data_IF_828786916374
#
_entry.id   IF_828786916374
#
_cell.length_a   1.000
_cell.length_b   1.000
_cell.length_c   1.000
_cell.angle_alpha   90.00
_cell.angle_beta   90.00
_cell.angle_gamma   90.00
#
_symmetry.space_group_name_H-M   'P 1'
#
loop_
_entity.id
_entity.type
_entity.pdbx_description
1 polymer ?
#
# COMPACT_ATOMS: atom_id res chain seq x y z
N UNK A 1 -17.73 -3.52 -10.52
CA UNK A 1 -17.14 -5.04 -10.84
C UNK A 1 -15.68 -4.67 -11.07
N UNK A 2 -14.60 -4.64 -10.68
CA UNK A 2 -13.21 -4.73 -11.39
C UNK A 2 -12.53 -5.53 -11.63
N UNK A 3 -12.25 -6.23 -12.93
CA UNK A 3 -12.55 -7.24 -13.98
C UNK A 3 -10.64 -7.45 -14.05
N UNK A 4 -9.64 -7.99 -12.96
CA UNK A 4 -8.47 -8.13 -13.23
C UNK A 4 -7.73 -8.13 -14.45
N UNK A 5 -7.02 -7.17 -14.87
CA UNK A 5 -6.55 -7.73 -15.93
C UNK A 5 -5.85 -8.67 -15.52
N UNK A 6 -5.86 -10.09 -16.72
CA UNK A 6 -5.40 -11.22 -16.59
C UNK A 6 -4.06 -11.37 -15.88
N UNK A 7 -3.82 -11.33 -14.59
CA UNK A 7 -2.69 -11.67 -14.16
C UNK A 7 -1.27 -12.58 -14.93
N UNK A 8 -0.38 -12.04 -15.49
CA UNK A 8 0.80 -12.88 -16.58
C UNK A 8 1.56 -13.58 -15.18
N UNK A 9 1.48 -14.69 -15.26
CA UNK A 9 2.00 -15.51 -14.68
C UNK A 9 3.62 -15.33 -14.65
N UNK A 10 4.55 -15.60 -13.50
CA UNK A 10 6.37 -14.89 -13.50
C UNK A 10 6.46 -16.09 -14.35
N UNK A 11 6.96 -15.89 -14.82
CA UNK A 11 8.63 -17.16 -15.55
C UNK A 11 9.68 -16.13 -15.86
N UNK A 12 10.62 -17.45 -14.62
CA UNK A 12 12.19 -17.27 -14.70
C UNK A 12 12.44 -17.34 -16.24
N UNK A 13 13.74 -16.51 -17.06
CA UNK A 13 14.30 -16.90 -18.20
C UNK A 13 14.42 -17.84 -18.43
N UNK A 14 14.94 -18.90 -19.04
CA UNK A 14 15.20 -20.11 -19.63
C UNK A 14 16.46 -20.19 -18.84
N UNK A 15 16.53 -21.58 -18.22
CA UNK A 15 18.03 -21.72 -17.27
C UNK A 15 18.65 -22.66 -18.19
N UNK A 16 20.05 -23.20 -17.90
CA UNK A 16 20.61 -24.64 -18.52
C UNK A 16 20.37 -26.00 -17.64
N UNK A 17 19.93 -25.50 -16.58
CA UNK A 17 19.51 -26.58 -15.85
C UNK A 17 18.55 -26.29 -14.50
N UNK A 18 17.23 -26.80 -14.40
CA UNK A 18 16.66 -26.42 -13.20
C UNK A 18 17.28 -27.02 -12.17
N UNK A 19 16.76 -26.05 -11.32
CA UNK A 19 16.90 -25.86 -9.51
C UNK A 19 15.75 -26.74 -8.96
N UNK A 20 14.72 -26.93 -9.59
CA UNK A 20 13.69 -27.89 -9.10
C UNK A 20 13.02 -28.40 -9.88
N UNK A 21 12.10 -29.11 -10.06
CA UNK A 21 10.97 -30.02 -10.66
C UNK A 21 9.79 -28.67 -11.28
N UNK A 22 9.96 -27.92 -12.29
CA UNK A 22 8.90 -26.93 -12.27
C UNK A 22 7.30 -27.39 -12.56
N UNK A 23 7.07 -28.85 -12.39
CA UNK A 23 5.55 -29.47 -12.68
C UNK A 23 4.39 -28.59 -12.00
N UNK A 24 3.76 -28.13 -12.74
CA UNK A 24 2.77 -27.81 -11.42
C UNK A 24 2.28 -28.65 -10.44
N UNK A 25 1.99 -28.62 -9.03
CA UNK A 25 1.16 -29.88 -8.30
C UNK A 25 0.70 -28.99 -7.46
N UNK A 26 -1.16 -28.36 -8.41
CA UNK A 26 -1.97 -28.04 -8.07
C UNK A 26 -2.94 -27.04 -8.36
N UNK A 27 -3.68 -25.95 -8.08
CA UNK A 27 -3.82 -24.95 -8.81
C UNK A 27 -3.59 -23.85 -8.60
N UNK A 28 -3.11 -23.18 -10.23
CA UNK A 28 -2.70 -21.71 -10.02
C UNK A 28 -3.26 -20.26 -8.82
N UNK A 29 -2.72 -19.89 -8.23
CA UNK A 29 -3.26 -18.96 -7.05
C UNK A 29 -2.67 -17.73 -7.80
N UNK A 30 -3.58 -16.52 -7.42
CA UNK A 30 -3.27 -14.98 -7.63
C UNK A 30 -2.67 -14.47 -7.07
N UNK A 31 -1.55 -13.72 -6.73
CA UNK A 31 -0.93 -13.52 -5.46
C UNK A 31 -1.18 -11.64 -5.11
N UNK A 32 -2.05 -10.91 -4.82
CA UNK A 32 -2.27 -9.36 -4.79
C UNK A 32 -2.87 -8.95 -4.08
N UNK A 33 -2.31 -7.88 -3.33
CA UNK A 33 -2.52 -7.16 -1.98
C UNK A 33 -4.14 -6.51 -2.60
N UNK A 34 -4.50 -6.06 -3.44
CA UNK A 34 -5.76 -6.07 -3.58
C UNK A 34 -7.02 -6.79 -4.32
N UNK A 35 -6.72 -8.19 -4.10
CA UNK A 35 -7.13 -9.25 -4.96
C UNK A 35 -8.77 -9.52 -4.84
N UNK A 36 -8.75 -9.61 -3.53
CA UNK A 36 -10.46 -9.72 -3.26
C UNK A 36 -10.92 -8.01 -2.58
N UNK A 37 -10.42 -6.81 -2.01
CA UNK A 37 -10.91 -5.56 -1.92
C UNK A 37 -10.02 -4.65 -1.96
N UNK A 38 -10.62 -3.75 -2.67
CA UNK A 38 -10.06 -2.21 -2.32
C UNK A 38 -9.39 -1.95 -1.30
N UNK A 39 -8.21 -1.46 -1.04
CA UNK A 39 -7.45 -0.71 0.00
C UNK A 39 -8.18 0.61 0.49
N UNK A 40 -8.49 0.61 2.14
CA UNK A 40 -9.09 1.12 2.63
C UNK A 40 -8.38 2.33 3.56
N UNK A 41 -8.76 3.68 3.22
CA UNK A 41 -8.02 4.80 4.12
C UNK A 41 -8.90 5.35 5.33
N UNK A 42 -8.14 5.29 6.42
CA UNK A 42 -8.85 6.31 7.37
C UNK A 42 -7.72 7.04 8.24
N UNK A 43 -8.31 8.23 8.07
CA UNK A 43 -7.49 9.59 8.34
C UNK A 43 -8.35 10.35 9.72
N UNK A 44 -7.79 10.24 10.58
CA UNK A 44 -7.77 11.20 11.95
C UNK A 44 -7.72 12.44 12.02
N UNK A 45 -9.46 12.65 11.84
CA UNK A 45 -9.50 14.48 11.72
C UNK A 45 -8.17 15.00 12.41
N UNK A 46 -7.12 15.37 13.61
CA UNK A 46 -6.63 15.41 14.31
C UNK A 46 -5.74 15.58 13.46
N UNK A 47 -4.79 14.63 12.81
CA UNK A 47 -3.65 14.65 12.38
C UNK A 47 -3.85 15.43 10.94
N UNK A 48 -5.02 15.53 10.43
CA UNK A 48 -5.40 16.48 9.22
C UNK A 48 -5.44 18.29 9.75
N UNK A 49 -5.96 18.30 11.10
CA UNK A 49 -6.03 19.87 11.16
C UNK A 49 -4.64 20.11 11.61
N UNK A 50 -3.81 19.46 12.29
CA UNK A 50 -2.34 19.64 12.52
C UNK A 50 -1.78 19.79 10.94
N UNK A 51 -2.14 19.25 10.27
CA UNK A 51 -1.69 19.18 8.89
C UNK A 51 -1.80 20.99 8.44
N UNK A 52 -3.20 21.01 8.38
CA UNK A 52 -4.01 22.69 8.08
C UNK A 52 -2.93 23.67 8.60
N UNK A 53 -2.87 23.49 10.28
CA UNK A 53 -2.61 24.26 11.06
C UNK A 53 -1.08 24.96 10.55
N UNK A 54 -0.21 23.39 10.93
CA UNK A 54 1.49 23.68 10.41
C UNK A 54 1.50 24.17 8.97
N UNK A 55 0.51 24.16 7.89
CA UNK A 55 0.09 24.93 6.26
C UNK A 55 0.04 26.38 6.62
N UNK A 56 -1.01 26.59 7.44
CA UNK A 56 -1.09 28.40 7.56
C UNK A 56 -0.07 29.06 8.40
N UNK A 57 0.78 28.45 9.19
CA UNK A 57 1.51 29.17 9.87
C UNK A 57 2.96 29.24 8.95
N UNK A 58 2.69 28.46 8.04
CA UNK A 58 4.12 28.43 7.01
C UNK A 58 4.54 29.70 6.24
N UNK A 59 5.47 30.86 5.71
CA UNK A 59 5.47 31.63 5.17
C UNK A 59 5.25 31.19 3.91
N UNK A 60 5.71 29.96 3.41
CA UNK A 60 6.08 29.48 2.02
C UNK A 60 4.44 29.51 1.52
N UNK A 61 4.58 29.84 0.42
CA UNK A 61 3.83 29.20 -1.44
C UNK A 61 2.91 28.14 -0.70
N UNK A 62 4.14 26.95 -0.96
CA UNK A 62 3.84 25.91 -0.65
C UNK A 62 4.83 25.03 0.25
N UNK A 63 4.02 24.10 1.45
CA UNK A 63 4.58 23.60 2.36
C UNK A 63 4.62 21.50 2.08
N UNK A 64 5.78 21.78 2.49
CA UNK A 64 5.81 19.85 2.03
C UNK A 64 5.76 19.29 3.84
N UNK A 65 4.95 18.15 4.08
CA UNK A 65 4.98 17.52 5.11
C UNK A 65 4.88 15.70 5.21
N UNK A 66 4.90 14.92 6.37
CA UNK A 66 4.36 13.76 6.50
C UNK A 66 3.42 13.64 6.99
N UNK A 67 2.47 12.29 6.37
CA UNK A 67 1.53 11.58 7.42
C UNK A 67 1.71 10.26 8.22
N UNK A 68 1.83 10.20 9.01
CA UNK A 68 2.05 8.79 9.50
C UNK A 68 0.96 7.98 10.19
N UNK A 69 1.48 6.13 9.14
CA UNK A 69 -0.38 5.97 10.46
C UNK A 69 0.54 4.32 10.00
N UNK A 70 -0.51 3.38 10.43
CA UNK A 70 -0.42 2.14 10.20
C UNK A 70 -1.03 1.38 9.18
N UNK A 71 -0.91 0.42 8.49
CA UNK A 71 -1.27 -0.67 7.51
C UNK A 71 -1.26 -2.00 8.62
N UNK A 72 -2.79 -2.20 8.00
CA UNK A 72 -3.58 -3.35 8.69
C UNK A 72 -4.04 -4.53 7.81
N UNK A 73 -3.91 -5.70 7.83
CA UNK A 73 -4.84 -6.55 7.24
C UNK A 73 -6.02 -7.15 7.71
N UNK A 74 -6.85 -7.01 7.63
CA UNK A 74 -8.46 -6.93 7.81
C UNK A 74 -8.26 -8.65 8.61
N UNK A 75 -9.67 -8.62 9.68
CA UNK A 75 -9.44 -10.05 10.18
C UNK A 75 -9.57 -10.93 9.28
N UNK A 76 -10.58 -10.92 8.06
CA UNK A 76 -10.75 -12.32 7.28
C UNK A 76 -9.58 -11.84 6.20
N UNK A 77 -8.59 -11.56 6.14
CA UNK A 77 -7.50 -11.81 5.70
C UNK A 77 -7.62 -10.93 3.87
N UNK A 78 -9.16 -10.38 3.75
CA UNK A 78 -9.45 -10.29 2.52
C UNK A 78 -9.38 -8.43 1.73
N UNK A 79 -8.70 -7.85 3.11
CA UNK A 79 -8.84 -6.39 3.17
C UNK A 79 -7.51 -5.95 3.36
N UNK A 80 -7.15 -4.77 3.36
CA UNK A 80 -6.20 -3.74 3.75
C UNK A 80 -6.72 -2.45 4.03
N UNK A 81 -6.04 -1.86 5.16
CA UNK A 81 -6.78 -0.64 5.66
C UNK A 81 -5.27 0.20 6.14
N UNK A 82 -4.85 1.46 5.59
CA UNK A 82 -4.13 2.55 5.99
C UNK A 82 -4.74 3.23 7.05
N UNK A 83 -4.52 3.29 8.20
CA UNK A 83 -4.98 4.33 9.29
C UNK A 83 -4.20 5.11 9.54
N UNK A 84 -4.02 6.83 8.82
CA UNK A 84 -3.59 7.60 9.08
C UNK A 84 -4.04 8.40 10.63
N UNK A 85 -3.18 8.12 11.84
CA UNK A 85 -3.30 9.03 12.87
C UNK A 85 -2.13 10.01 13.39
N UNK A 86 -1.45 10.53 12.53
CA UNK A 86 0.18 11.20 13.10
C UNK A 86 0.59 12.48 11.66
N UNK A 87 0.93 13.26 12.37
CA UNK A 87 1.21 14.40 11.77
C UNK A 87 2.70 14.49 11.77
N UNK A 88 3.90 14.94 10.96
CA UNK A 88 5.06 15.18 10.94
C UNK A 88 5.30 15.97 10.24
N UNK A 89 5.75 17.32 10.73
CA UNK A 89 6.00 18.10 9.54
C UNK A 89 7.81 18.25 8.92
N UNK A 90 8.24 17.03 9.33
CA UNK A 90 9.90 17.06 8.60
C UNK A 90 10.73 17.84 9.25
N UNK A 91 11.79 17.95 8.76
CA UNK A 91 12.98 18.55 9.37
C UNK A 91 13.92 18.66 8.24
N UNK A 92 14.79 20.05 7.97
CA UNK A 92 15.75 20.40 7.13
C UNK A 92 16.91 19.01 7.64
N UNK A 93 17.63 18.90 5.98
CA UNK A 93 18.88 17.79 6.40
C UNK A 93 19.77 18.43 5.83
#
# INVERSE_FOLDING_TARGET
RFVPKRMVPFSFPLSKRALWDPVPMGDVIGAHITYYRNPRLSLVEKALRLAYRHAKQNEKKSFSCFLLGTLAVDEDGEGITLTIDRFDPGREV
#
